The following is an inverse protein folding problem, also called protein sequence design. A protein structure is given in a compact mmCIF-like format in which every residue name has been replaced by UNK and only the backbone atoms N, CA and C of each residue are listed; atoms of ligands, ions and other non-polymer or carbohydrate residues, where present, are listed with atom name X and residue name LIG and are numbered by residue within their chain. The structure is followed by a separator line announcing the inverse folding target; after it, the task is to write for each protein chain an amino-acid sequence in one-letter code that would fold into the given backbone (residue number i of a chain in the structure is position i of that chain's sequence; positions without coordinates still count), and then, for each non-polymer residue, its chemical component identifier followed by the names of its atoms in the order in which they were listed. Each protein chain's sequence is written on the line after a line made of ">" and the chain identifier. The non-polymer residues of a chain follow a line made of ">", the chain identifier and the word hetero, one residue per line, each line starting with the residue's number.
data_IF_848466057496
#
_entry.id   IF_848466057496
#
_cell.length_a   1.000
_cell.length_b   1.000
_cell.length_c   1.000
_cell.angle_alpha   90.00
_cell.angle_beta   90.00
_cell.angle_gamma   90.00
#
_symmetry.space_group_name_H-M   'P 1'
#
loop_
_entity.id
_entity.type
_entity.pdbx_description
1 polymer ?
#
# COMPACT_ATOMS: atom_id res chain seq x y z
N UNK A 1 6.74 -1.68 -33.66
CA UNK A 1 7.02 -0.90 -32.46
C UNK A 1 5.73 0.25 -32.05
N UNK A 2 5.16 -0.24 -30.94
CA UNK A 2 4.17 0.32 -30.41
C UNK A 2 4.24 0.36 -28.84
N UNK A 3 5.38 0.45 -28.28
CA UNK A 3 5.31 1.03 -27.21
C UNK A 3 4.47 2.08 -25.82
N UNK A 4 3.02 1.32 -26.08
CA UNK A 4 2.34 2.43 -24.91
C UNK A 4 1.68 1.44 -23.91
N UNK A 5 2.21 0.60 -23.14
CA UNK A 5 2.23 -0.12 -22.49
C UNK A 5 2.10 0.92 -21.30
N UNK A 6 0.41 1.29 -20.46
CA UNK A 6 0.34 2.13 -19.56
C UNK A 6 1.21 2.29 -18.21
N UNK A 7 2.25 2.04 -17.81
CA UNK A 7 3.22 2.13 -16.28
C UNK A 7 2.64 3.07 -15.58
N UNK A 8 1.61 2.63 -14.12
CA UNK A 8 1.28 3.05 -13.24
C UNK A 8 2.29 3.11 -12.70
N UNK A 9 3.24 3.60 -12.26
CA UNK A 9 4.54 4.32 -11.20
C UNK A 9 3.19 4.50 -10.22
N UNK A 10 3.56 3.83 -8.46
CA UNK A 10 2.96 4.10 -7.37
C UNK A 10 4.20 4.76 -6.55
N UNK A 11 3.94 6.56 -5.88
CA UNK A 11 4.99 6.99 -5.33
C UNK A 11 4.36 6.83 -4.05
N UNK A 12 4.92 6.01 -3.04
CA UNK A 12 4.78 6.47 -1.41
C UNK A 12 5.24 7.31 -0.67
N UNK A 13 4.92 8.77 -0.18
CA UNK A 13 5.81 9.39 0.82
C UNK A 13 4.16 10.56 1.81
N UNK A 14 4.95 11.37 2.32
CA UNK A 14 3.93 11.43 3.68
C UNK A 14 3.63 12.72 2.97
N UNK A 15 2.14 13.14 3.97
CA UNK A 15 1.18 14.52 3.51
C UNK A 15 1.46 15.74 3.51
N UNK A 16 3.34 15.80 3.43
CA UNK A 16 2.86 17.39 3.59
C UNK A 16 3.47 17.89 2.28
N UNK A 17 3.69 17.02 1.56
CA UNK A 17 4.30 17.67 -0.23
C UNK A 17 3.04 16.48 -1.21
N UNK A 18 1.82 16.88 -0.83
CA UNK A 18 0.87 16.37 -2.01
C UNK A 18 0.53 16.72 -2.66
N UNK A 19 0.61 18.35 -2.94
CA UNK A 19 0.42 19.57 -4.08
C UNK A 19 1.61 19.54 -4.92
N UNK A 20 3.04 18.72 -4.46
CA UNK A 20 4.21 18.96 -5.84
C UNK A 20 3.86 17.09 -6.18
N UNK A 21 3.18 16.44 -5.71
CA UNK A 21 2.86 15.10 -6.36
C UNK A 21 2.24 15.11 -7.76
N UNK A 22 0.96 16.05 -7.38
CA UNK A 22 0.44 16.71 -8.62
C UNK A 22 0.59 17.58 -9.52
N UNK A 23 1.85 18.63 -9.45
CA UNK A 23 2.64 19.20 -10.31
C UNK A 23 3.43 17.82 -11.28
N UNK A 24 4.18 17.23 -10.70
CA UNK A 24 5.06 16.84 -10.83
C UNK A 24 4.65 15.70 -11.81
N UNK A 25 3.59 14.80 -11.61
CA UNK A 25 2.56 14.22 -12.54
C UNK A 25 2.21 14.61 -13.83
N UNK A 26 1.69 15.85 -13.60
CA UNK A 26 1.50 17.05 -14.87
C UNK A 26 2.60 17.44 -15.46
N UNK A 27 3.37 17.87 -14.58
CA UNK A 27 4.57 18.25 -15.92
C UNK A 27 5.75 16.88 -16.60
N UNK A 28 5.48 15.69 -16.05
CA UNK A 28 5.31 14.89 -16.78
C UNK A 28 4.70 13.88 -17.98
N UNK A 29 3.44 15.08 -17.80
CA UNK A 29 2.59 14.72 -18.96
C UNK A 29 1.53 12.94 -18.64
N UNK A 30 1.98 12.83 -17.49
CA UNK A 30 1.13 11.49 -17.07
C UNK A 30 0.09 11.25 -15.94
N UNK A 31 -0.75 12.36 -16.38
CA UNK A 31 -2.04 12.67 -15.40
C UNK A 31 -3.31 11.29 -15.97
N UNK A 32 -3.18 10.84 -16.47
CA UNK A 32 -3.88 9.76 -16.81
C UNK A 32 -3.17 8.43 -16.33
N UNK A 33 -1.94 8.38 -16.11
CA UNK A 33 -1.46 6.96 -16.56
C UNK A 33 -0.50 7.00 -15.20
N UNK A 34 -0.75 7.79 -14.45
CA UNK A 34 0.27 7.79 -12.90
C UNK A 34 -1.20 7.88 -11.62
N UNK A 35 -0.96 7.15 -10.63
CA UNK A 35 -1.54 7.51 -9.06
C UNK A 35 -0.99 7.52 -8.26
N UNK A 36 -1.56 8.00 -7.19
CA UNK A 36 -0.99 8.24 -6.08
C UNK A 36 -1.45 7.19 -4.92
N UNK A 37 -0.59 6.64 -4.00
CA UNK A 37 -0.76 6.09 -2.87
C UNK A 37 -0.61 6.42 -1.46
N UNK A 38 -1.06 6.54 -0.49
CA UNK A 38 -0.56 7.24 0.67
C UNK A 38 -0.45 5.80 1.86
N UNK A 39 0.90 5.86 2.46
CA UNK A 39 1.09 5.13 3.73
C UNK A 39 1.40 5.97 5.09
N UNK A 40 -0.25 6.08 5.63
CA UNK A 40 -0.04 7.01 6.65
C UNK A 40 0.74 6.48 8.11
N UNK A 41 0.75 5.54 8.35
CA UNK A 41 1.67 4.86 9.29
C UNK A 41 1.28 5.25 10.61
N UNK A 42 0.44 5.11 11.06
CA UNK A 42 -0.54 5.72 11.81
C UNK A 42 -0.07 5.31 13.45
N UNK A 43 0.15 4.33 13.10
CA UNK A 43 0.50 4.18 14.98
C UNK A 43 1.57 4.88 15.11
N UNK A 44 2.52 5.39 13.87
CA UNK A 44 3.66 6.45 14.63
C UNK A 44 3.49 7.48 15.45
N UNK A 45 1.81 8.40 15.20
CA UNK A 45 1.26 9.30 15.34
C UNK A 45 0.10 8.81 16.74
N UNK A 46 -0.01 7.64 16.96
CA UNK A 46 -1.07 7.40 17.63
C UNK A 46 -0.40 7.59 19.30
N UNK A 47 -1.49 8.09 20.30
CA UNK A 47 -1.00 8.39 21.43
C UNK A 47 -1.94 7.15 22.07
N UNK A 48 -1.31 5.91 22.52
CA UNK A 48 -1.91 4.73 23.66
C UNK A 48 -2.64 5.46 24.85
N UNK A 49 -1.91 6.49 25.54
CA UNK A 49 -2.93 7.47 26.89
C UNK A 49 -4.12 7.95 26.69
N UNK A 50 -4.11 8.81 25.50
CA UNK A 50 -5.12 9.57 25.26
C UNK A 50 -6.01 9.04 24.62
N UNK A 51 -5.71 7.99 23.60
CA UNK A 51 -6.48 6.58 22.62
C UNK A 51 -6.46 8.03 21.50
N UNK A 52 -6.24 8.83 21.03
CA UNK A 52 -5.66 9.72 19.60
C UNK A 52 -4.48 9.62 19.06
N UNK A 53 -5.05 10.39 17.60
CA UNK A 53 -3.62 10.71 16.66
C UNK A 53 -3.36 12.24 16.75
N UNK A 54 -2.06 12.13 17.08
CA UNK A 54 -1.57 13.55 16.51
C UNK A 54 -1.05 13.56 15.52
N UNK A 55 -1.64 14.57 14.62
CA UNK A 55 -1.05 15.13 13.44
C UNK A 55 0.31 15.77 13.83
N UNK A 56 0.57 16.48 14.55
CA UNK A 56 1.68 17.68 14.92
C UNK A 56 3.05 16.89 15.86
N UNK A 57 3.21 15.68 16.02
CA UNK A 57 3.80 15.56 16.95
C UNK A 57 5.55 15.35 16.99
N UNK A 58 5.64 15.98 15.62
CA UNK A 58 6.92 16.38 15.59
C UNK A 58 7.44 18.12 15.77
N UNK A 59 6.14 18.51 16.31
CA UNK A 59 6.18 20.06 16.74
C UNK A 59 7.06 19.96 18.55
N UNK A 60 7.69 20.48 18.24
CA UNK A 60 7.95 20.83 20.48
C UNK A 60 6.53 21.44 21.36
N UNK A 61 5.92 22.55 20.19
CA UNK A 61 4.75 22.85 20.83
C UNK A 61 3.74 22.63 20.00
N UNK A 62 3.03 21.45 20.13
CA UNK A 62 2.17 20.81 19.10
C UNK A 62 0.98 22.01 19.39
N UNK A 63 -0.09 21.87 18.48
CA UNK A 63 -1.03 23.41 18.53
C UNK A 63 -2.31 21.89 18.86
N UNK A 64 -2.83 22.93 19.99
CA UNK A 64 -4.05 22.00 20.58
C UNK A 64 -5.38 21.30 19.96
N UNK A 65 -5.44 21.96 18.99
CA UNK A 65 -6.31 20.86 17.77
C UNK A 65 -6.08 19.95 16.82
N UNK A 66 -4.63 19.52 17.32
CA UNK A 66 -3.69 18.47 16.33
C UNK A 66 -4.02 17.12 16.72
N UNK A 67 -4.77 17.00 17.84
CA UNK A 67 -5.05 15.51 17.64
C UNK A 67 -6.38 14.83 18.02
N UNK A 68 -6.55 14.18 17.05
CA UNK A 68 -7.85 13.51 16.48
C UNK A 68 -8.48 12.39 17.22
N UNK A 69 -9.71 11.94 17.37
CA UNK A 69 -10.13 10.96 17.42
C UNK A 69 -10.08 9.99 16.43
N UNK A 70 -10.44 8.72 16.33
CA UNK A 70 -10.25 8.04 15.58
C UNK A 70 -11.53 8.65 14.44
N UNK A 71 -12.63 8.88 14.65
CA UNK A 71 -13.88 9.34 13.93
C UNK A 71 -13.11 10.84 13.29
N UNK A 72 -12.63 11.76 13.90
CA UNK A 72 -12.20 12.78 13.58
C UNK A 72 -11.02 12.65 12.42
N UNK A 73 -10.10 11.49 12.35
CA UNK A 73 -9.30 11.01 11.76
C UNK A 73 -9.75 10.34 10.52
N UNK A 74 -10.63 9.54 10.59
CA UNK A 74 -11.52 9.16 9.59
C UNK A 74 -11.86 10.25 8.47
N UNK A 75 -12.51 11.11 9.22
CA UNK A 75 -12.94 12.70 8.54
C UNK A 75 -11.51 13.40 7.89
N UNK A 76 -10.61 13.53 8.78
CA UNK A 76 -9.53 14.27 7.95
C UNK A 76 -8.78 13.06 6.47
N UNK A 77 -8.88 11.60 6.67
CA UNK A 77 -8.63 11.25 5.73
C UNK A 77 -9.72 11.31 4.47
N UNK A 78 -10.67 11.45 4.15
CA UNK A 78 -11.76 11.67 3.30
C UNK A 78 -12.09 13.23 2.75
N UNK A 79 -11.52 13.83 3.88
CA UNK A 79 -11.04 15.44 3.46
C UNK A 79 -9.83 15.43 2.57
N UNK A 80 -8.74 14.70 2.63
CA UNK A 80 -7.69 14.48 1.72
C UNK A 80 -8.01 13.49 1.04
N UNK A 81 -8.81 12.35 0.71
CA UNK A 81 -9.27 11.45 -0.32
C UNK A 81 -9.88 12.17 -1.39
N UNK A 82 -10.34 13.24 -0.62
CA UNK A 82 -11.31 14.56 -1.54
C UNK A 82 -10.21 15.25 -2.77
N UNK A 83 -9.34 15.62 -2.05
CA UNK A 83 -8.29 16.68 -2.72
C UNK A 83 -7.26 15.93 -3.30
N UNK A 84 -7.07 14.28 -3.15
CA UNK A 84 -5.93 14.23 -3.76
C UNK A 84 -6.54 12.75 -4.19
N UNK A 85 -6.18 12.03 -6.10
CA UNK A 85 -7.06 11.25 -6.35
C UNK A 85 -5.92 9.58 -5.72
N UNK A 86 -6.34 9.35 -4.79
CA UNK A 86 -5.32 8.46 -3.94
C UNK A 86 -6.17 6.91 -4.43
N UNK A 87 -5.28 6.12 -4.94
CA UNK A 87 -6.31 5.09 -5.43
C UNK A 87 -5.95 3.29 -4.25
N UNK A 88 -5.07 3.71 -3.34
CA UNK A 88 -5.00 2.96 -1.70
C UNK A 88 -4.22 3.89 -0.66
N UNK A 89 -4.82 3.48 0.57
CA UNK A 89 -4.32 3.87 1.66
C UNK A 89 -3.78 2.52 2.61
N UNK A 90 -2.45 2.93 2.61
CA UNK A 90 -1.56 2.00 3.47
C UNK A 90 -1.64 1.94 5.15
N UNK A 91 -1.80 1.68 6.20
CA UNK A 91 -1.87 1.88 7.69
C UNK A 91 -2.89 2.77 8.24
N UNK A 92 -3.83 3.17 7.56
CA UNK A 92 -4.65 4.78 8.03
C UNK A 92 -5.18 4.76 9.95
N UNK A 93 -4.47 3.65 10.39
CA UNK A 93 -4.99 3.84 11.85
C UNK A 93 -3.84 2.82 12.66
N UNK A 94 -4.35 3.16 14.11
CA UNK A 94 -2.92 2.49 15.01
C UNK A 94 -2.78 0.78 14.67
N UNK A 95 -1.99 0.00 14.88
CA UNK A 95 -2.24 -1.32 14.14
C UNK A 95 -2.95 -2.47 15.35
N UNK A 96 -3.57 -1.81 16.45
CA UNK A 96 -4.23 -2.29 17.47
C UNK A 96 -5.76 -1.39 17.52
N UNK A 97 -6.28 -0.65 16.68
CA UNK A 97 -7.27 0.26 16.52
C UNK A 97 -8.03 -0.50 14.98
N UNK A 98 -8.63 -1.38 15.62
CA UNK A 98 -9.39 -2.44 14.27
C UNK A 98 -10.75 -2.13 14.25
N UNK A 99 -11.04 -1.33 15.33
CA UNK A 99 -13.01 -0.82 15.24
C UNK A 99 -12.70 0.14 14.25
N UNK A 100 -11.92 1.40 14.57
CA UNK A 100 -11.33 2.73 13.32
C UNK A 100 -11.57 2.22 11.95
N UNK A 101 -10.68 0.69 11.41
CA UNK A 101 -10.10 0.08 10.56
C UNK A 101 -11.35 -0.60 9.91
N UNK A 102 -12.42 -0.87 10.68
CA UNK A 102 -13.71 -1.46 10.46
C UNK A 102 -14.75 -0.43 9.86
N UNK A 103 -14.80 0.31 10.35
CA UNK A 103 -15.82 1.54 10.10
C UNK A 103 -15.20 2.26 8.67
N UNK A 104 -14.07 2.81 8.71
CA UNK A 104 -13.39 3.02 7.26
C UNK A 104 -13.67 2.16 6.21
N UNK A 105 -13.24 1.12 6.18
CA UNK A 105 -13.44 -0.01 5.67
C UNK A 105 -14.83 -0.22 5.05
N UNK A 106 -15.51 -0.29 5.77
CA UNK A 106 -17.19 -0.41 5.66
C UNK A 106 -17.91 0.93 4.61
N UNK A 107 -17.30 2.28 4.87
CA UNK A 107 -17.65 3.62 4.39
C UNK A 107 -16.99 3.48 3.29
N UNK A 108 -15.73 3.38 2.71
CA UNK A 108 -14.65 3.88 1.44
C UNK A 108 -14.23 2.66 1.02
N UNK A 109 -13.80 1.62 1.25
CA UNK A 109 -13.11 0.30 1.47
C UNK A 109 -14.22 -0.19 -0.30
N UNK A 110 -14.56 0.49 -0.71
CA UNK A 110 -15.55 -0.41 -2.25
C UNK A 110 -14.85 1.06 -3.14
N UNK A 111 -14.60 1.85 -2.76
CA UNK A 111 -13.65 2.54 -3.80
C UNK A 111 -12.56 2.85 -3.72
N UNK A 112 -11.72 2.63 -2.49
CA UNK A 112 -10.27 2.61 -2.87
C UNK A 112 -9.89 0.90 -1.75
N UNK A 113 -8.54 0.83 -2.46
CA UNK A 113 -7.98 0.00 -1.52
C UNK A 113 -7.73 0.07 -0.18
N UNK A 114 -7.49 -0.46 1.24
CA UNK A 114 -7.06 -0.51 2.39
C UNK A 114 -6.18 -1.75 2.52
N UNK A 115 -5.10 -1.08 2.87
CA UNK A 115 -3.83 -2.07 2.99
C UNK A 115 -3.57 -2.30 4.39
N UNK A 116 -3.60 -3.38 4.56
CA UNK A 116 -2.81 -3.74 6.21
C UNK A 116 -1.45 -4.32 6.24
N UNK A 117 -0.59 -3.12 6.45
CA UNK A 117 1.04 -3.45 7.11
C UNK A 117 1.34 -3.91 8.33
N UNK A 118 1.17 -3.32 9.65
CA UNK A 118 1.43 -3.04 10.88
C UNK A 118 0.12 -3.43 11.76
N UNK A 119 -0.85 -3.42 10.64
CA UNK A 119 -2.40 -4.40 11.48
C UNK A 119 -2.26 -5.44 11.15
N UNK A 120 -1.30 -6.65 9.88
CA UNK A 120 -1.98 -7.64 9.51
C UNK A 120 -0.05 -8.36 9.90
N UNK A 121 0.67 -7.76 9.77
CA UNK A 121 2.51 -8.25 9.77
C UNK A 121 2.56 -9.77 8.87
N UNK A 122 1.88 -9.69 8.00
CA UNK A 122 1.85 -11.14 6.99
C UNK A 122 1.25 -12.27 7.99
N UNK A 123 1.04 -11.94 9.02
CA UNK A 123 0.40 -13.08 10.34
C UNK A 123 -0.72 -13.55 9.91
N UNK A 124 -1.03 -14.85 9.57
CA UNK A 124 -2.74 -15.54 9.26
C UNK A 124 -2.96 -15.35 10.46
N UNK A 125 -2.87 -15.45 12.06
CA UNK A 125 -3.75 -15.53 12.68
C UNK A 125 -4.59 -13.56 12.77
N UNK A 126 -3.73 -12.97 12.42
CA UNK A 126 -4.35 -11.26 12.14
C UNK A 126 -4.98 -11.20 10.85
N UNK A 127 -4.69 -11.89 9.82
CA UNK A 127 -5.30 -11.42 8.32
C UNK A 127 -6.63 -12.33 9.00
N UNK A 128 -6.75 -13.62 9.50
CA UNK A 128 -7.96 -14.05 9.39
C UNK A 128 -8.60 -12.70 10.43
N UNK A 129 -8.55 -12.39 11.26
CA UNK A 129 -9.19 -11.23 12.31
C UNK A 129 -9.42 -10.26 11.61
N UNK A 130 -9.10 -9.24 10.77
CA UNK A 130 -9.00 -8.16 9.26
C UNK A 130 -10.19 -8.87 8.13
N UNK A 131 -10.03 -10.55 8.26
CA UNK A 131 -11.54 -10.50 7.78
C UNK A 131 -12.35 -10.73 8.14
N UNK A 132 -12.37 -11.73 9.08
CA UNK A 132 -13.81 -11.90 10.26
C UNK A 132 -14.52 -10.33 10.69
N UNK A 133 -13.60 -8.96 11.02
CA UNK A 133 -13.85 -8.15 11.29
C UNK A 133 -14.12 -6.98 10.17
N UNK A 134 -13.94 -7.33 9.04
CA UNK A 134 -13.67 -6.55 7.65
C UNK A 134 -12.93 -5.37 7.74
N UNK A 135 -12.19 -5.57 8.80
CA UNK A 135 -11.01 -4.32 8.43
C UNK A 135 -9.92 -3.75 7.58
N UNK A 136 -9.86 -4.57 6.72
CA UNK A 136 -9.03 -4.25 5.37
C UNK A 136 -9.73 -4.27 4.06
N UNK A 137 -9.31 -4.41 2.66
CA UNK A 137 -9.54 -4.91 1.83
C UNK A 137 -8.20 -5.33 0.86
N UNK A 138 -6.93 -5.10 1.74
CA UNK A 138 -5.66 -5.78 0.78
C UNK A 138 -4.91 -5.67 1.71
N UNK A 139 -3.75 -7.03 1.56
CA UNK A 139 -3.14 -7.33 2.71
C UNK A 139 -1.28 -6.52 1.46
N UNK A 140 -0.54 -6.10 2.86
CA UNK A 140 0.96 -5.55 2.24
C UNK A 140 1.61 -7.02 2.72
N UNK A 141 2.53 -7.48 1.48
CA UNK A 141 2.36 -8.89 1.65
C UNK A 141 4.58 -8.72 2.13
N UNK A 142 5.09 -9.01 3.24
CA UNK A 142 6.48 -8.68 3.40
C UNK A 142 7.45 -10.26 4.12
N UNK A 143 7.75 -11.15 3.16
CA UNK A 143 8.27 -12.56 3.37
C UNK A 143 8.87 -12.66 4.25
N UNK A 144 9.64 -11.48 4.77
CA UNK A 144 10.64 -11.68 6.05
C UNK A 144 10.13 -11.44 7.40
N UNK A 145 8.70 -11.39 7.11
CA UNK A 145 8.20 -11.08 8.74
C UNK A 145 7.14 -12.26 8.66
N UNK A 146 6.84 -12.94 7.97
CA UNK A 146 6.36 -14.50 8.25
C UNK A 146 7.37 -15.65 8.39
N UNK A 147 8.43 -14.98 7.80
CA UNK A 147 9.44 -16.23 7.88
C UNK A 147 10.16 -17.34 6.93
N UNK A 148 9.03 -17.54 5.93
CA UNK A 148 9.23 -18.59 5.21
C UNK A 148 8.44 -18.48 3.49
N UNK A 149 8.69 -19.22 2.11
CA UNK A 149 7.87 -19.06 1.66
C UNK A 149 6.93 -19.71 1.40
N UNK A 150 6.61 -20.95 2.26
CA UNK A 150 5.14 -21.55 2.37
C UNK A 150 4.45 -20.72 3.39
N UNK A 151 4.83 -20.26 4.14
CA UNK A 151 3.69 -19.22 4.92
C UNK A 151 3.41 -17.87 4.03
N UNK A 152 4.12 -17.73 3.42
CA UNK A 152 3.75 -16.09 2.62
C UNK A 152 2.75 -16.77 1.18
N UNK A 153 3.00 -18.13 0.64
CA UNK A 153 2.17 -18.08 -0.09
C UNK A 153 0.64 -18.86 0.50
N UNK A 154 0.90 -19.31 1.75
CA UNK A 154 -0.40 -19.44 2.56
C UNK A 154 -1.02 -18.00 2.79
N UNK A 155 -0.64 -17.04 3.08
CA UNK A 155 -1.18 -15.48 3.47
C UNK A 155 -1.49 -14.55 2.59
N UNK A 156 -1.09 -14.70 1.23
CA UNK A 156 -1.53 -14.56 0.02
C UNK A 156 -2.70 -15.01 -0.16
N UNK A 157 -2.89 -16.55 -0.10
CA UNK A 157 -3.99 -17.52 -0.32
C UNK A 157 -5.38 -17.38 0.01
N UNK A 158 -4.71 -16.84 1.68
CA UNK A 158 -6.14 -16.62 2.36
C UNK A 158 -6.38 -14.97 2.17
N UNK A 159 -5.71 -14.09 1.83
CA UNK A 159 -6.20 -12.40 0.99
C UNK A 159 -7.08 -13.22 -0.17
N UNK A 160 -6.30 -13.86 -0.44
CA UNK A 160 -6.86 -13.83 -1.87
C UNK A 160 -8.26 -14.54 -1.87
N UNK A 161 -8.27 -15.78 -1.18
CA UNK A 161 -9.80 -16.27 -0.85
C UNK A 161 -10.68 -15.26 -0.23
N UNK A 162 -10.22 -14.52 0.66
CA UNK A 162 -11.48 -13.36 0.96
C UNK A 162 -11.92 -12.32 0.28
N UNK A 163 -11.42 -12.69 -1.11
CA UNK A 163 -11.38 -11.47 -2.06
C UNK A 163 -10.34 -10.36 -2.00
N UNK A 164 -9.26 -10.02 -1.28
CA UNK A 164 -8.61 -9.25 -0.99
C UNK A 164 -7.87 -9.38 -1.79
N UNK A 165 -7.27 -7.82 -2.38
CA UNK A 165 -5.76 -7.50 -3.11
C UNK A 165 -4.93 -7.88 -2.43
N UNK A 166 -3.57 -8.27 -2.93
CA UNK A 166 -1.95 -8.27 -2.65
C UNK A 166 -1.04 -7.55 -3.00
N UNK A 167 -0.40 -6.61 -2.17
CA UNK A 167 1.07 -6.26 -2.68
C UNK A 167 2.28 -6.63 -2.01
N UNK A 168 3.12 -6.98 -3.07
CA UNK A 168 4.48 -7.95 -2.35
C UNK A 168 4.92 -6.41 -2.10
N UNK A 169 5.42 -6.34 -1.28
CA UNK A 169 6.61 -5.17 -0.53
C UNK A 169 8.21 -5.47 0.01
N UNK A 170 8.95 -4.50 -0.25
CA UNK A 170 10.19 -4.63 0.11
C UNK A 170 10.38 -4.73 1.40
N UNK A 171 11.66 -4.40 1.74
CA UNK A 171 11.61 -3.75 3.49
C UNK A 171 12.58 -2.34 3.40
N UNK A 172 12.58 -1.68 4.53
CA UNK A 172 13.25 -0.37 4.36
C UNK A 172 14.79 -0.64 4.31
N UNK A 173 15.41 -1.61 4.95
CA UNK A 173 16.99 -2.22 4.77
C UNK A 173 16.39 -3.32 3.34
N UNK A 174 16.94 -3.31 2.50
CA UNK A 174 17.20 -4.08 1.51
C UNK A 174 18.20 -4.56 1.38
N UNK A 175 18.27 -5.65 -0.19
CA UNK A 175 19.61 -6.13 -0.47
C UNK A 175 19.87 -6.31 -2.39
N UNK A 176 20.67 -6.53 -2.57
CA UNK A 176 20.72 -6.58 -4.20
C UNK A 176 19.67 -7.76 -4.72
N UNK A 177 18.82 -8.88 -3.59
CA UNK A 177 18.39 -9.87 -3.91
C UNK A 177 17.16 -9.50 -4.70
N UNK A 178 16.53 -9.79 -5.89
CA UNK A 178 15.79 -9.54 -6.98
C UNK A 178 14.34 -10.52 -5.79
N UNK A 179 14.33 -11.63 -5.55
CA UNK A 179 13.52 -12.48 -5.27
C UNK A 179 11.54 -12.01 -5.11
N UNK A 180 11.77 -11.07 -4.87
CA UNK A 180 10.54 -10.15 -4.71
C UNK A 180 9.54 -10.20 -5.88
N UNK A 181 10.77 -10.01 -7.06
CA UNK A 181 10.49 -9.71 -8.15
C UNK A 181 9.67 -10.75 -8.88
N UNK A 182 10.40 -11.76 -8.97
CA UNK A 182 9.92 -13.23 -9.20
C UNK A 182 8.60 -14.03 -8.52
N UNK A 183 8.83 -13.74 -6.80
CA UNK A 183 7.53 -14.02 -6.27
C UNK A 183 6.46 -12.78 -6.39
N UNK A 184 6.20 -11.46 -6.72
CA UNK A 184 5.16 -11.07 -7.23
C UNK A 184 4.36 -11.38 -8.35
N UNK A 185 5.34 -11.74 -9.54
CA UNK A 185 4.96 -12.65 -10.78
C UNK A 185 4.63 -13.81 -10.56
N UNK A 186 5.16 -14.82 -9.60
CA UNK A 186 4.59 -16.20 -9.41
C UNK A 186 3.36 -16.37 -8.77
N UNK A 187 3.07 -15.42 -7.97
CA UNK A 187 1.94 -15.61 -7.23
C UNK A 187 0.72 -14.51 -7.92
N UNK A 188 0.74 -13.94 -9.24
CA UNK A 188 -0.04 -13.27 -9.76
C UNK A 188 -0.73 -12.02 -9.05
N UNK A 189 -0.46 -11.38 -8.29
CA UNK A 189 -0.57 -10.60 -7.12
C UNK A 189 -0.63 -8.74 -7.56
N UNK A 190 -0.25 -8.99 -8.55
CA UNK A 190 -0.04 -8.08 -9.88
C UNK A 190 0.07 -6.22 -9.64
N UNK A 191 0.75 -6.31 -7.42
CA UNK A 191 0.95 -4.87 -7.24
C UNK A 191 2.25 -5.01 -6.68
N UNK A 192 3.27 -4.10 -6.41
CA UNK A 192 4.90 -4.44 -5.87
C UNK A 192 4.88 -3.25 -5.43
N UNK A 193 5.38 -2.67 -4.02
CA UNK A 193 5.84 -1.40 -3.61
C UNK A 193 7.47 -1.75 -3.24
N UNK A 194 8.31 -1.88 -4.13
CA UNK A 194 9.91 -1.79 -3.95
C UNK A 194 10.54 -0.94 -4.11
N UNK A 195 9.98 0.30 -4.25
CA UNK A 195 10.79 1.33 -3.31
C UNK A 195 10.74 3.06 -4.54
N UNK A 196 12.01 3.89 -4.50
CA UNK A 196 12.03 4.92 -5.10
C UNK A 196 12.53 4.17 -6.91
N UNK A 197 12.40 4.65 -7.53
CA UNK A 197 13.37 4.48 -8.89
C UNK A 197 14.97 5.07 -8.78
N UNK A 198 15.06 5.11 -7.82
CA UNK A 198 16.32 5.08 -7.48
C UNK A 198 17.13 4.09 -6.09
N UNK A 199 18.19 4.21 -6.00
CA UNK A 199 19.46 3.09 -5.48
C UNK A 199 18.97 2.01 -5.99
N UNK A 200 20.37 0.73 -5.78
CA UNK A 200 20.38 -0.30 -6.55
C UNK A 200 19.38 -1.30 -5.97
N UNK A 201 19.51 -1.33 -4.43
CA UNK A 201 18.96 -2.48 -4.15
C UNK A 201 16.94 -2.24 -4.36
N UNK A 202 16.40 -0.90 -4.66
CA UNK A 202 15.17 -1.03 -4.99
C UNK A 202 15.45 -1.05 -6.70
N UNK A 203 16.25 -0.45 -7.39
CA UNK A 203 16.31 -1.01 -8.97
C UNK A 203 16.46 -2.21 -9.32
N UNK A 204 17.15 -3.10 -9.00
CA UNK A 204 17.28 -4.38 -8.98
C UNK A 204 16.29 -5.60 -8.85
N UNK A 205 15.19 -5.33 -8.32
CA UNK A 205 13.88 -5.98 -8.51
C UNK A 205 13.18 -5.21 -9.84
N UNK A 206 12.86 -3.96 -10.06
CA UNK A 206 12.56 -3.34 -11.24
C UNK A 206 13.09 -3.75 -12.64
N UNK A 207 14.18 -3.55 -12.55
CA UNK A 207 15.33 -4.38 -13.94
C UNK A 207 14.61 -6.06 -13.51
N UNK A 208 14.63 -6.72 -12.58
CA UNK A 208 14.50 -8.11 -13.02
C UNK A 208 12.66 -8.37 -13.39
N UNK A 209 11.60 -7.18 -13.21
CA UNK A 209 10.37 -7.62 -13.58
C UNK A 209 10.59 -7.33 -14.95
N UNK A 210 11.63 -6.36 -15.47
CA UNK A 210 11.78 -6.19 -17.39
C UNK A 210 11.85 -7.25 -17.94
N UNK A 211 13.10 -7.74 -17.21
CA UNK A 211 13.51 -9.32 -17.94
C UNK A 211 12.72 -10.20 -17.69
N UNK A 212 11.96 -10.38 -16.89
CA UNK A 212 10.43 -11.37 -16.47
C UNK A 212 9.50 -11.23 -17.74
N UNK A 213 9.10 -9.55 -17.90
CA UNK A 213 8.31 -9.45 -19.05
C UNK A 213 8.75 -9.62 -20.49
N UNK A 214 10.13 -9.53 -21.08
CA UNK A 214 11.10 -9.81 -22.04
C UNK A 214 10.85 -11.51 -22.17
N UNK A 215 11.02 -11.93 -21.15
CA UNK A 215 11.10 -13.41 -21.63
C UNK A 215 9.72 -14.14 -21.53
N UNK A 216 8.88 -13.74 -21.45
CA UNK A 216 7.49 -13.79 -21.31
C UNK A 216 6.92 -13.39 -22.43
N UNK A 217 6.94 -12.57 -23.14
CA UNK A 217 6.51 -11.54 -24.04
C UNK A 217 4.63 -11.67 -24.06
N UNK A 218 4.43 -12.24 -24.82
CA UNK A 218 3.11 -12.10 -25.28
C UNK A 218 2.44 -13.30 -24.04
N UNK A 219 3.15 -13.89 -23.59
CA UNK A 219 2.57 -14.92 -22.25
C UNK A 219 2.44 -13.76 -20.96
N UNK A 220 2.32 -12.89 -21.17
CA UNK A 220 2.15 -11.64 -19.79
C UNK A 220 1.60 -10.84 -20.19
N UNK A 221 0.64 -10.28 -18.78
CA UNK A 221 -0.18 -9.42 -19.27
C UNK A 221 0.26 -7.95 -18.11
N UNK A 222 0.31 -6.80 -18.75
CA UNK A 222 0.56 -5.46 -17.79
C UNK A 222 -0.91 -5.27 -17.08
N UNK A 223 -0.84 -5.29 -15.89
CA UNK A 223 -1.98 -4.97 -14.71
C UNK A 223 -2.19 -3.68 -15.10
N UNK A 224 -3.31 -2.97 -15.61
CA UNK A 224 -3.52 -1.71 -15.29
C UNK A 224 -4.69 -1.60 -15.02
N UNK A 225 -5.06 -0.32 -14.40
CA UNK A 225 -6.59 -0.14 -13.67
C UNK A 225 -6.68 1.28 -12.76
N UNK A 226 -8.10 1.43 -12.25
CA UNK A 226 -7.95 2.51 -11.50
C UNK A 226 -8.37 1.64 -10.18
N UNK A 227 -8.97 0.30 -10.39
CA UNK A 227 -9.54 -0.44 -9.32
C UNK A 227 -8.38 -1.83 -8.89
N UNK A 228 -7.01 -1.69 -9.43
CA UNK A 228 -6.04 -2.89 -9.30
C UNK A 228 -6.41 -4.08 -9.09
N UNK A 229 -7.19 -4.46 -10.23
CA UNK A 229 -7.90 -5.99 -10.50
C UNK A 229 -6.80 -6.85 -10.18
N UNK A 230 -7.42 -7.87 -9.36
CA UNK A 230 -6.74 -8.97 -9.49
C UNK A 230 -6.68 -9.74 -10.48
N UNK A 231 -5.27 -10.14 -10.76
CA UNK A 231 -4.49 -10.54 -11.97
C UNK A 231 -5.31 -12.57 -11.74
N UNK A 232 -6.29 -12.92 -12.91
CA UNK A 232 -6.62 -14.16 -12.60
C UNK A 232 -6.23 -14.36 -13.81
#
# INVERSE_FOLDING_TARGET
>A
MSFAKTHQILLTQSISDQSRWGEAIKKSGHEDTCRIGCDFAASEIYDAKTGKYDLDFKNPEPHADAELTGDEFIKYQEDLMNKYPFVFIEDPFDENDWATFAKFTAKDGKEIQIVGDDLLVTNPKRIQKGINEKSVNALLLKVNQIGSITESIEANNMAVNAGWTVMVSHRSGETEDTFIADLVTGLGTCQIKTGAPCRTERLCKYNQLMRIEEELGDKATYAAGRNFPRCQ
#
